data_IF_857735225915
#
_entry.id   IF_857735225915
#
_cell.length_a   1.000
_cell.length_b   1.000
_cell.length_c   1.000
_cell.angle_alpha   90.00
_cell.angle_beta   90.00
_cell.angle_gamma   90.00
#
_symmetry.space_group_name_H-M   'P 1'
#
loop_
_entity.id
_entity.type
_entity.pdbx_description
1 polymer ?
#
# COMPACT_ATOMS: atom_id res chain seq x y z
N UNK A 1 -0.35 -14.08 3.71
CA UNK A 1 0.62 -13.86 2.35
C UNK A 1 1.36 -12.17 2.67
N UNK A 2 2.30 -12.12 4.00
CA UNK A 2 2.59 -10.96 4.03
C UNK A 2 4.18 -10.49 4.44
N UNK A 3 5.26 -11.70 3.78
CA UNK A 3 6.27 -11.94 4.00
C UNK A 3 7.45 -11.14 3.48
N UNK A 4 7.16 -10.63 2.10
CA UNK A 4 8.12 -10.12 1.04
C UNK A 4 8.64 -8.48 1.86
N UNK A 5 7.79 -8.03 2.41
CA UNK A 5 7.97 -6.68 2.39
C UNK A 5 8.80 -6.38 4.49
N UNK A 6 8.65 -7.73 4.80
CA UNK A 6 9.36 -7.74 6.69
C UNK A 6 10.66 -8.47 6.55
N UNK A 7 11.11 -8.30 5.29
CA UNK A 7 12.58 -8.83 5.30
C UNK A 7 13.56 -7.32 5.16
N UNK A 8 12.91 -6.09 4.20
CA UNK A 8 13.50 -5.01 3.67
C UNK A 8 13.11 -4.06 5.00
N UNK A 9 12.13 -4.05 5.94
CA UNK A 9 12.04 -3.83 6.92
C UNK A 9 12.92 -4.06 8.42
N UNK A 10 12.91 -5.55 8.27
CA UNK A 10 14.00 -5.86 9.60
C UNK A 10 15.92 -5.33 8.95
N UNK A 11 15.65 -5.07 7.51
CA UNK A 11 16.99 -4.68 7.33
C UNK A 11 17.41 -2.80 8.04
N UNK A 12 16.34 -2.56 7.37
CA UNK A 12 15.72 -1.03 7.68
C UNK A 12 16.52 -0.74 9.39
N UNK A 13 15.85 -1.65 9.83
CA UNK A 13 16.05 -1.23 11.23
C UNK A 13 17.33 -1.96 12.33
N UNK A 14 17.90 -2.81 11.18
CA UNK A 14 19.24 -3.41 12.07
C UNK A 14 20.81 -2.29 11.06
N UNK A 15 19.82 -2.01 10.20
CA UNK A 15 21.33 -0.89 9.32
C UNK A 15 20.72 0.68 9.59
N UNK A 16 21.44 1.29 9.52
CA UNK A 16 21.17 2.84 9.45
C UNK A 16 21.54 2.75 7.96
N UNK A 17 20.29 2.71 7.42
CA UNK A 17 19.82 2.69 5.66
C UNK A 17 18.23 3.56 5.04
N UNK A 18 18.49 4.04 3.79
CA UNK A 18 16.81 4.60 3.56
C UNK A 18 16.92 3.77 2.38
N UNK A 19 15.52 3.80 2.47
CA UNK A 19 15.13 2.90 1.00
C UNK A 19 13.42 3.81 0.25
N UNK A 20 13.61 3.50 -1.03
CA UNK A 20 12.34 3.91 -1.22
C UNK A 20 11.28 3.11 -1.35
N UNK A 21 9.87 3.07 -0.60
CA UNK A 21 9.16 2.05 -0.72
C UNK A 21 7.65 2.59 -1.50
N UNK A 22 6.64 1.57 -1.71
CA UNK A 22 5.41 2.02 -2.21
C UNK A 22 4.72 2.95 -0.70
N UNK A 23 3.81 3.74 -0.84
CA UNK A 23 3.09 4.03 0.21
C UNK A 23 2.06 3.17 1.04
N UNK A 24 1.84 1.95 0.29
CA UNK A 24 0.86 1.38 1.20
C UNK A 24 1.91 0.01 2.28
N UNK A 25 3.03 0.09 1.84
CA UNK A 25 4.40 -0.10 2.88
C UNK A 25 4.61 0.13 4.20
N UNK A 26 4.83 1.50 3.73
CA UNK A 26 5.45 2.72 4.39
C UNK A 26 3.89 2.74 5.13
N UNK A 27 2.92 2.52 4.85
CA UNK A 27 1.69 3.28 5.63
C UNK A 27 1.42 2.34 6.97
N UNK A 28 1.83 0.97 6.23
CA UNK A 28 1.30 -0.27 7.05
C UNK A 28 2.39 -0.25 8.31
N UNK A 29 3.53 0.15 8.38
CA UNK A 29 4.68 0.05 8.76
C UNK A 29 4.88 1.97 10.26
N UNK A 30 4.16 2.57 9.41
CA UNK A 30 3.96 4.20 10.25
C UNK A 30 3.47 4.15 11.34
N UNK A 31 2.19 2.81 12.09
CA UNK A 31 1.67 3.11 13.07
C UNK A 31 2.50 2.04 14.32
N UNK A 32 3.56 1.60 13.52
CA UNK A 32 4.47 1.11 14.63
C UNK A 32 5.28 1.78 15.22
N UNK A 33 5.33 3.45 14.56
CA UNK A 33 6.58 3.97 14.56
C UNK A 33 7.94 3.86 14.50
N UNK A 34 8.22 2.57 13.86
CA UNK A 34 9.38 1.79 14.06
C UNK A 34 10.47 2.30 12.43
N UNK A 35 9.40 2.33 11.87
CA UNK A 35 9.97 3.64 10.21
C UNK A 35 9.50 5.06 10.06
N UNK A 36 10.55 6.01 9.80
CA UNK A 36 9.98 7.52 9.61
C UNK A 36 9.87 7.36 8.05
N UNK A 37 8.75 7.99 7.33
CA UNK A 37 8.50 8.70 6.34
C UNK A 37 9.23 9.92 5.72
N UNK A 38 10.68 10.04 5.46
CA UNK A 38 11.10 11.49 4.57
C UNK A 38 10.28 12.21 3.72
N UNK A 39 9.47 13.35 3.87
CA UNK A 39 8.75 14.49 3.20
C UNK A 39 9.91 14.92 2.05
N UNK A 40 10.10 13.96 1.24
CA UNK A 40 10.80 14.14 0.01
C UNK A 40 10.03 13.67 -1.22
N UNK A 41 9.69 14.77 -2.13
CA UNK A 41 9.29 14.63 -3.80
C UNK A 41 10.03 13.85 -4.34
N UNK A 42 9.63 12.37 -4.77
CA UNK A 42 9.97 11.40 -5.74
C UNK A 42 9.25 11.75 -6.97
N UNK A 43 8.90 11.29 -8.45
CA UNK A 43 8.51 11.44 -9.27
C UNK A 43 7.77 9.74 -8.78
N UNK A 44 6.87 9.68 -8.57
CA UNK A 44 5.92 8.24 -8.42
C UNK A 44 5.66 7.88 -9.54
N UNK A 45 6.53 6.51 -9.93
CA UNK A 45 5.92 5.44 -11.16
C UNK A 45 4.09 5.63 -11.17
N UNK A 46 3.77 5.33 -11.96
CA UNK A 46 2.00 5.16 -11.87
C UNK A 46 1.90 3.62 -11.79
N UNK A 47 1.25 3.58 -11.09
CA UNK A 47 1.41 1.52 -10.72
C UNK A 47 -0.38 1.17 -10.82
N UNK A 48 -0.44 0.62 -11.54
CA UNK A 48 -2.00 -0.47 -11.65
C UNK A 48 -2.38 -1.53 -10.56
N UNK A 49 -3.11 -1.99 -10.14
CA UNK A 49 -3.55 -3.04 -9.32
C UNK A 49 -4.63 -3.68 -10.43
N UNK A 50 -4.86 -4.86 -10.82
CA UNK A 50 -6.16 -5.12 -11.48
C UNK A 50 -6.43 -6.73 -10.95
N UNK A 51 -7.59 -6.80 -11.22
CA UNK A 51 -7.97 -8.33 -10.84
C UNK A 51 -8.13 -8.95 -11.63
N UNK A 52 -7.39 -10.24 -11.83
CA UNK A 52 -7.50 -10.96 -12.71
C UNK A 52 -8.29 -11.92 -12.89
N UNK A 53 -8.83 -12.84 -14.14
CA UNK A 53 -10.09 -13.96 -13.83
C UNK A 53 -10.05 -14.44 -15.64
N UNK A 54 -10.07 -15.65 -15.30
CA UNK A 54 -9.81 -16.80 -16.53
C UNK A 54 -11.17 -16.49 -16.98
N UNK A 55 -11.13 -16.19 -18.65
CA UNK A 55 -12.22 -15.65 -19.70
C UNK A 55 -13.22 -16.94 -19.65
N UNK A 56 -12.58 -18.04 -19.66
CA UNK A 56 -13.36 -19.53 -19.58
C UNK A 56 -14.04 -20.06 -18.66
N UNK A 57 -14.16 -19.11 -17.16
CA UNK A 57 -14.52 -19.20 -15.67
C UNK A 57 -16.17 -19.11 -15.38
N UNK A 58 -16.81 -20.07 -15.19
CA UNK A 58 -18.37 -19.57 -15.19
C UNK A 58 -18.57 -18.50 -13.98
N UNK A 59 -19.16 -17.70 -14.96
CA UNK A 59 -19.43 -16.26 -14.28
C UNK A 59 -20.96 -16.00 -13.41
N UNK A 60 -20.22 -16.59 -11.95
CA UNK A 60 -20.73 -16.81 -10.42
C UNK A 60 -20.97 -14.87 -10.27
N UNK A 61 -22.91 -14.68 -9.71
CA UNK A 61 -22.87 -13.67 -9.49
C UNK A 61 -22.36 -12.96 -7.94
N UNK A 62 -21.80 -14.01 -7.58
CA UNK A 62 -20.91 -13.96 -6.17
C UNK A 62 -19.26 -13.22 -6.13
N UNK A 63 -18.82 -13.59 -7.43
CA UNK A 63 -17.44 -13.46 -8.23
C UNK A 63 -17.26 -12.34 -8.53
N UNK A 64 -18.88 -11.23 -9.12
CA UNK A 64 -19.10 -10.14 -9.54
C UNK A 64 -19.19 -8.53 -8.45
N UNK A 65 -20.08 -9.44 -7.15
CA UNK A 65 -20.45 -8.70 -6.43
C UNK A 65 -18.68 -8.89 -5.21
N UNK A 66 -18.00 -9.77 -5.33
CA UNK A 66 -16.86 -9.70 -4.29
C UNK A 66 -15.63 -9.09 -5.47
N UNK A 67 -15.42 -9.37 -6.34
CA UNK A 67 -14.73 -7.98 -7.39
C UNK A 67 -15.54 -6.70 -7.18
N UNK A 68 -16.46 -6.13 -6.92
CA UNK A 68 -17.38 -4.57 -6.66
C UNK A 68 -16.45 -4.42 -5.09
N UNK A 69 -16.30 -5.36 -4.67
CA UNK A 69 -16.74 -4.91 -2.92
C UNK A 69 -14.92 -5.04 -2.71
N UNK A 70 -14.04 -5.70 -3.37
CA UNK A 70 -12.77 -5.80 -3.30
C UNK A 70 -12.14 -4.28 -4.36
N UNK A 71 -12.90 -3.76 -5.28
CA UNK A 71 -12.34 -2.63 -5.51
C UNK A 71 -12.67 -1.26 -4.62
N UNK A 72 -13.84 -1.47 -4.17
CA UNK A 72 -14.24 -0.32 -3.04
C UNK A 72 -13.83 0.08 -1.97
N UNK A 73 -13.43 -0.98 -1.44
CA UNK A 73 -12.22 -1.78 -0.22
C UNK A 73 -11.11 -0.71 -1.13
N UNK A 74 -10.59 -0.96 -1.84
CA UNK A 74 -9.14 -0.38 -2.39
C UNK A 74 -9.21 0.95 -2.78
N UNK A 75 -10.40 1.55 -3.06
CA UNK A 75 -11.09 2.75 -3.44
C UNK A 75 -10.86 3.64 -1.89
N UNK A 76 -11.31 3.46 -1.09
CA UNK A 76 -11.73 3.40 0.66
C UNK A 76 -10.51 3.46 1.27
N UNK A 77 -9.50 2.98 0.60
CA UNK A 77 -7.81 2.64 1.39
C UNK A 77 -7.01 3.99 0.67
N UNK A 78 -7.43 3.97 -0.76
CA UNK A 78 -6.37 5.03 -1.04
C UNK A 78 -6.60 6.45 -0.87
N UNK A 79 -8.18 6.70 -0.88
CA UNK A 79 -8.44 7.94 0.31
C UNK A 79 -7.86 7.91 1.68
N UNK A 80 -7.62 6.45 2.11
CA UNK A 80 -7.07 6.90 3.61
C UNK A 80 -5.75 6.91 3.61
N UNK A 81 -5.10 6.49 2.70
CA UNK A 81 -3.65 6.70 2.30
C UNK A 81 -3.13 8.12 2.00
N UNK A 82 -4.20 8.83 1.01
CA UNK A 82 -3.86 10.39 0.80
C UNK A 82 -3.94 10.99 1.78
N UNK A 83 -4.81 10.94 2.77
CA UNK A 83 -5.43 11.84 3.94
C UNK A 83 -4.29 11.38 5.28
N UNK A 84 -3.61 10.40 5.31
CA UNK A 84 -2.41 10.17 6.37
C UNK A 84 -1.48 10.56 5.45
N UNK A 85 -1.01 10.63 4.19
CA UNK A 85 0.54 11.41 3.59
C UNK A 85 -0.08 12.73 4.05
N UNK A 86 -1.26 13.30 3.72
CA UNK A 86 -1.64 14.44 3.94
C UNK A 86 -1.42 15.57 5.52
N UNK A 87 -1.39 14.36 6.81
CA UNK A 87 -1.78 14.24 7.85
C UNK A 87 0.18 14.59 8.46
N UNK A 88 0.53 13.64 7.53
CA UNK A 88 2.24 13.49 8.11
C UNK A 88 3.10 14.42 7.98
N UNK A 89 2.37 15.15 6.56
CA UNK A 89 3.45 16.50 6.29
C UNK A 89 2.90 17.70 7.35
N UNK A 90 1.97 18.16 7.73
CA UNK A 90 1.16 18.81 8.70
C UNK A 90 1.46 18.69 9.91
N UNK A 91 2.43 17.84 10.60
CA UNK A 91 2.64 17.67 11.78
C UNK A 91 4.48 18.15 12.16
N UNK A 92 5.10 19.05 11.74
CA UNK A 92 5.94 19.96 11.73
C UNK A 92 5.92 21.46 12.55
#
# INVERSE_FOLDING_TARGET
>A
MNRICSSVVSYLMAADALTVTPHSVAFAWGKEKTITALPINIPQLERALAILRRIDAPRSPAIDQFSTFVQSSFDSLKHLIKRHDEAVVWSN
#
